data_IF_968332913685
#
_entry.id   IF_968332913685
#
_cell.length_a   1.000
_cell.length_b   1.000
_cell.length_c   1.000
_cell.angle_alpha   90.00
_cell.angle_beta   90.00
_cell.angle_gamma   90.00
#
_symmetry.space_group_name_H-M   'P 1'
#
loop_
_entity.id
_entity.type
_entity.pdbx_description
1 polymer ?
#
# COMPACT_ATOMS: atom_id res chain seq x y z
N UNK A 1 -30.79 15.58 10.08
CA UNK A 1 -30.32 16.66 10.12
C UNK A 1 -28.99 16.95 10.85
N UNK A 2 -28.49 16.53 11.89
CA UNK A 2 -26.92 16.53 12.37
C UNK A 2 -25.94 16.30 10.95
N UNK A 3 -26.18 14.81 10.14
CA UNK A 3 -25.32 14.40 9.45
C UNK A 3 -25.18 15.86 7.84
N UNK A 4 -26.10 16.08 7.74
CA UNK A 4 -26.30 17.11 6.24
C UNK A 4 -25.46 18.58 6.85
N UNK A 5 -25.80 19.29 8.00
CA UNK A 5 -25.33 20.19 8.64
C UNK A 5 -23.23 20.26 8.79
N UNK A 6 -23.41 18.71 8.97
CA UNK A 6 -22.24 18.59 9.36
C UNK A 6 -21.08 18.61 7.86
N UNK A 7 -22.04 17.94 7.26
CA UNK A 7 -21.50 18.02 5.61
C UNK A 7 -21.28 19.44 4.87
N UNK A 8 -22.47 19.93 5.28
CA UNK A 8 -22.32 21.69 4.40
C UNK A 8 -20.92 22.39 5.25
N UNK A 9 -20.44 21.95 6.54
CA UNK A 9 -20.22 23.16 7.29
C UNK A 9 -18.93 22.28 6.56
N UNK A 10 -17.98 21.22 6.21
CA UNK A 10 -16.82 20.52 5.43
C UNK A 10 -16.87 21.11 4.65
N UNK A 11 -18.01 21.32 3.84
CA UNK A 11 -17.85 21.77 2.02
C UNK A 11 -17.59 23.34 2.15
N UNK A 12 -17.81 24.21 3.16
CA UNK A 12 -17.64 25.35 3.27
C UNK A 12 -15.68 25.50 3.32
N UNK A 13 -15.21 24.09 4.28
CA UNK A 13 -13.89 24.38 4.11
C UNK A 13 -12.93 23.16 3.33
N UNK A 14 -12.82 23.14 2.04
CA UNK A 14 -12.40 22.34 0.84
C UNK A 14 -11.05 22.61 0.60
N UNK A 15 -10.60 21.96 0.80
CA UNK A 15 -8.93 22.10 -0.01
C UNK A 15 -8.89 22.03 -0.90
N UNK A 16 -8.13 22.96 -1.63
CA UNK A 16 -7.63 22.83 -3.16
C UNK A 16 -6.76 21.95 -3.62
N UNK A 17 -6.88 21.00 -4.24
CA UNK A 17 -6.17 20.16 -4.55
C UNK A 17 -6.12 20.18 -5.97
N UNK A 18 -4.96 19.77 -6.79
CA UNK A 18 -4.38 19.24 -7.65
C UNK A 18 -4.13 17.76 -8.12
N UNK A 19 -5.16 17.02 -8.41
CA UNK A 19 -5.53 15.59 -9.22
C UNK A 19 -5.15 15.37 -10.44
N UNK A 20 -3.80 14.86 -10.34
CA UNK A 20 -3.23 14.61 -11.50
C UNK A 20 -3.55 12.87 -12.88
N UNK A 21 -4.09 12.39 -11.66
CA UNK A 21 -4.28 10.41 -12.27
C UNK A 21 -5.66 10.12 -11.13
N UNK A 22 -5.91 8.84 -11.38
CA UNK A 22 -6.91 8.10 -11.02
C UNK A 22 -7.07 6.83 -11.57
N UNK A 23 -7.15 5.47 -11.15
CA UNK A 23 -7.19 4.54 -11.29
C UNK A 23 -8.17 3.99 -10.51
N UNK A 24 -8.93 2.64 -10.87
CA UNK A 24 -9.83 1.86 -10.37
C UNK A 24 -9.12 0.39 -10.12
N UNK A 25 -9.24 -0.24 -9.22
CA UNK A 25 -8.69 -1.39 -8.50
C UNK A 25 -9.62 -1.82 -7.75
N UNK A 26 -9.67 -3.41 -7.52
CA UNK A 26 -10.05 -4.08 -6.04
C UNK A 26 -9.62 -3.77 -5.24
N UNK A 27 -9.91 -3.94 -4.10
CA UNK A 27 -9.91 -3.44 -2.83
C UNK A 27 -7.96 -4.57 -2.42
N UNK A 28 -8.17 -5.63 -2.88
CA UNK A 28 -7.17 -6.46 -2.58
C UNK A 28 -5.80 -6.26 -3.72
N UNK A 29 -5.82 -5.28 -4.17
CA UNK A 29 -5.01 -5.06 -5.07
C UNK A 29 -3.86 -3.75 -5.39
N UNK A 30 -4.76 -2.65 -4.37
CA UNK A 30 -4.24 -1.77 -3.70
C UNK A 30 -2.77 -1.46 -2.94
N UNK A 31 -2.52 -2.32 -1.84
CA UNK A 31 -0.65 -2.46 -2.01
C UNK A 31 0.13 -2.30 -3.07
N UNK A 32 -0.36 -3.32 -4.39
CA UNK A 32 0.38 -3.70 -5.27
C UNK A 32 0.75 -2.69 -6.38
N UNK A 33 -0.34 -1.68 -5.95
CA UNK A 33 -0.22 -0.67 -7.42
C UNK A 33 -0.03 0.89 -6.56
N UNK A 34 0.37 0.88 -5.46
CA UNK A 34 1.04 1.84 -4.56
C UNK A 34 2.73 2.39 -4.71
N UNK A 35 3.25 2.56 -5.52
CA UNK A 35 4.54 2.91 -5.96
C UNK A 35 4.92 4.54 -4.89
N UNK A 36 5.71 4.01 -4.31
CA UNK A 36 6.11 5.05 -2.80
C UNK A 36 7.67 5.43 -3.61
N UNK A 37 7.99 6.03 -2.96
CA UNK A 37 10.05 6.36 -3.49
C UNK A 37 10.19 5.82 -2.29
N UNK A 38 11.64 4.95 -2.74
CA UNK A 38 12.52 4.31 -1.84
C UNK A 38 13.30 4.96 -0.22
N UNK A 39 12.54 6.30 -0.21
CA UNK A 39 13.23 7.14 0.98
C UNK A 39 11.77 8.06 1.92
N UNK A 40 10.59 7.14 1.04
CA UNK A 40 9.33 7.57 2.20
C UNK A 40 8.70 6.39 2.89
N UNK A 41 9.63 5.50 2.58
CA UNK A 41 8.81 4.00 3.63
C UNK A 41 8.36 3.47 2.56
N UNK A 42 7.44 2.30 2.80
CA UNK A 42 6.46 1.60 2.55
C UNK A 42 5.60 0.97 2.98
N UNK A 43 4.04 0.95 2.59
CA UNK A 43 2.45 0.58 2.90
C UNK A 43 2.57 -0.94 2.60
N UNK A 44 2.15 -1.93 3.51
CA UNK A 44 1.67 -3.40 3.56
C UNK A 44 0.66 -3.99 3.85
N UNK A 45 -0.04 -5.12 3.31
CA UNK A 45 -1.34 -5.55 4.24
C UNK A 45 -0.32 -6.27 5.57
N UNK A 46 -0.77 -6.36 6.91
CA UNK A 46 -0.35 -7.57 7.94
C UNK A 46 0.13 -8.36 7.62
N UNK A 47 -0.59 -9.00 6.59
CA UNK A 47 -0.20 -10.55 6.43
C UNK A 47 0.97 -11.11 5.72
N UNK A 48 0.92 -10.06 4.42
CA UNK A 48 2.11 -10.06 3.50
C UNK A 48 3.06 -9.51 3.96
N UNK A 49 3.21 -8.56 4.34
CA UNK A 49 5.08 -8.32 5.63
C UNK A 49 5.16 -9.53 6.45
N UNK A 50 4.56 -10.14 7.61
CA UNK A 50 4.78 -10.75 8.45
C UNK A 50 5.17 -12.24 7.92
N UNK A 51 4.98 -12.79 6.40
CA UNK A 51 4.16 -13.95 5.52
C UNK A 51 3.34 -15.07 6.41
N UNK A 52 2.26 -14.18 7.15
CA UNK A 52 1.53 -14.82 8.08
C UNK A 52 0.30 -15.77 7.08
N UNK A 53 0.34 -17.50 7.81
CA UNK A 53 -0.23 -18.01 7.29
C UNK A 53 -2.30 -17.57 7.74
N UNK A 54 -2.08 -17.08 8.54
CA UNK A 54 -3.64 -16.95 9.39
C UNK A 54 -4.45 -15.85 8.08
N UNK A 55 -5.64 -16.18 8.13
CA UNK A 55 -6.41 -15.31 7.26
C UNK A 55 -7.10 -14.32 8.61
N UNK A 56 -6.43 -13.02 8.03
CA UNK A 56 -6.88 -12.07 9.00
C UNK A 56 -8.74 -11.80 8.27
N UNK A 57 -9.28 -11.72 9.61
CA UNK A 57 -10.67 -11.34 8.60
C UNK A 57 -10.79 -9.72 8.61
N UNK A 58 -10.06 -8.84 9.23
CA UNK A 58 -9.92 -7.56 9.11
C UNK A 58 -8.67 -7.40 8.30
N UNK A 59 -8.79 -6.39 7.39
CA UNK A 59 -7.66 -5.33 6.39
C UNK A 59 -6.70 -4.70 7.12
N UNK A 60 -6.12 -5.67 8.46
CA UNK A 60 -4.96 -4.51 8.85
C UNK A 60 -3.53 -3.83 7.81
N UNK A 61 -3.73 -3.03 8.03
CA UNK A 61 -2.69 -2.57 7.54
C UNK A 61 -1.90 -1.99 7.94
N UNK A 62 -0.01 -1.79 7.17
CA UNK A 62 0.98 -1.65 8.21
C UNK A 62 1.89 -0.65 7.13
N UNK A 63 2.86 0.85 7.88
CA UNK A 63 3.16 1.41 7.56
C UNK A 63 5.15 0.73 7.95
N UNK A 64 5.68 0.47 6.78
CA UNK A 64 7.52 0.72 7.23
C UNK A 64 7.99 1.72 6.96
N UNK A 65 9.03 2.25 7.82
CA UNK A 65 10.10 3.22 7.48
C UNK A 65 10.71 2.95 6.67
N UNK A 66 11.71 3.77 5.55
CA UNK A 66 12.67 3.75 4.93
C UNK A 66 13.83 3.15 5.42
N UNK A 67 14.14 3.22 6.78
CA UNK A 67 15.71 2.34 7.08
C UNK A 67 14.67 0.56 7.69
N UNK A 68 13.54 0.25 7.68
CA UNK A 68 12.97 -0.89 7.80
C UNK A 68 13.16 -1.33 9.48
N UNK A 69 13.25 -0.19 9.98
CA UNK A 69 13.60 -0.54 11.65
C UNK A 69 12.48 0.13 12.80
N UNK A 70 11.53 0.62 11.91
CA UNK A 70 10.33 0.71 12.46
C UNK A 70 9.12 0.74 11.64
N UNK A 71 8.16 -0.23 12.32
CA UNK A 71 6.58 -0.60 11.82
C UNK A 71 5.59 0.60 12.20
N UNK A 72 4.38 0.98 11.54
CA UNK A 72 3.12 0.96 12.51
C UNK A 72 2.26 0.34 12.01
N UNK A 73 1.32 -0.27 12.42
CA UNK A 73 0.16 -1.46 12.09
C UNK A 73 -1.15 -1.54 12.76
N UNK A 74 -2.11 -1.72 12.33
CA UNK A 74 -3.24 -2.09 12.36
C UNK A 74 -3.18 -3.15 12.92
N UNK A 75 -3.82 -3.48 14.36
CA UNK A 75 -4.65 -4.95 15.18
C UNK A 75 -5.72 -5.07 15.82
N UNK A 76 -6.52 -5.83 15.86
CA UNK A 76 -7.83 -5.84 16.08
C UNK A 76 -7.49 -6.13 18.08
N UNK A 77 -8.16 -6.05 19.03
CA UNK A 77 -8.31 -6.05 20.17
C UNK A 77 -8.95 -7.45 20.14
N UNK A 78 -9.86 -7.16 21.33
CA UNK A 78 -10.73 -8.60 21.74
C UNK A 78 -12.06 -8.76 21.52
N UNK A 79 -12.52 -7.17 21.05
CA UNK A 79 -14.02 -6.52 20.44
C UNK A 79 -14.24 -6.73 18.94
N UNK A 80 -12.89 -6.88 18.03
CA UNK A 80 -12.52 -6.26 17.19
C UNK A 80 -12.47 -5.01 16.62
N UNK A 81 -12.38 -4.20 17.26
CA UNK A 81 -11.87 -2.56 17.39
C UNK A 81 -10.28 -2.88 17.26
N UNK A 82 -10.03 -1.87 15.76
CA UNK A 82 -8.73 -2.20 15.68
C UNK A 82 -7.88 -1.03 15.77
N UNK A 83 -6.91 -1.13 16.69
CA UNK A 83 -5.81 -0.15 17.06
C UNK A 83 -4.61 -0.08 16.54
N UNK A 84 -4.24 0.97 16.73
CA UNK A 84 -2.36 1.29 15.82
C UNK A 84 -1.40 1.03 16.91
N UNK A 85 -0.27 -0.23 16.43
CA UNK A 85 0.87 -0.75 17.39
C UNK A 85 2.01 -0.01 16.35
N UNK A 86 3.00 0.27 17.14
CA UNK A 86 4.57 0.43 16.60
C UNK A 86 5.12 -0.44 16.92
N UNK A 87 6.24 -1.19 16.41
CA UNK A 87 7.06 -1.82 17.02
C UNK A 87 8.59 -1.39 16.26
N UNK A 88 9.51 -1.47 16.92
CA UNK A 88 11.02 -1.24 16.36
C UNK A 88 11.90 -2.32 16.16
N UNK A 89 12.61 -2.31 15.52
CA UNK A 89 13.70 -3.77 14.95
C UNK A 89 15.15 -3.43 16.19
N UNK A 90 15.07 -4.46 16.58
CA UNK A 90 15.93 -4.88 17.89
C UNK A 90 16.82 -5.64 17.55
N UNK A 91 18.14 -5.43 16.76
CA UNK A 91 18.96 -6.56 16.05
C UNK A 91 18.06 -6.97 15.18
N UNK A 92 18.08 -8.16 15.03
CA UNK A 92 17.55 -9.17 13.69
C UNK A 92 15.41 -9.48 14.39
N UNK A 93 14.98 -8.65 15.84
CA UNK A 93 13.22 -8.87 15.86
C UNK A 93 12.93 -7.43 16.30
N UNK A 94 11.51 -7.89 15.30
CA UNK A 94 10.63 -6.39 16.04
C UNK A 94 10.62 -7.11 17.37
N UNK A 95 10.93 -5.57 18.14
CA UNK A 95 10.15 -5.41 19.55
C UNK A 95 8.26 -5.87 20.17
N UNK A 96 8.52 -5.86 21.50
CA UNK A 96 6.53 -6.12 21.64
C UNK A 96 6.17 -4.99 20.75
N UNK A 97 4.81 -4.99 20.98
CA UNK A 97 3.97 -3.80 19.59
C UNK A 97 4.12 -2.84 21.21
N UNK A 98 3.87 -1.73 20.98
CA UNK A 98 3.52 -0.73 22.02
C UNK A 98 2.23 0.30 21.41
N UNK A 99 1.07 0.19 21.90
CA UNK A 99 -0.26 1.22 21.50
C UNK A 99 0.31 2.38 21.48
N UNK A 100 -0.46 3.29 20.27
CA UNK A 100 0.42 4.24 19.68
C UNK A 100 0.08 5.33 20.98
N UNK A 101 -0.41 6.12 21.78
CA UNK A 101 -0.59 6.97 22.88
C UNK A 101 -1.18 8.25 22.28
N UNK A 102 -2.53 8.39 22.78
CA UNK A 102 -2.76 9.62 22.34
C UNK A 102 -4.21 9.70 21.29
N UNK A 103 -4.27 8.23 20.85
CA UNK A 103 -5.95 7.84 19.83
C UNK A 103 -6.90 7.32 20.79
N UNK A 104 -8.01 7.87 20.20
CA UNK A 104 -8.95 7.15 20.78
C UNK A 104 -9.29 5.73 20.64
N UNK A 105 -9.31 5.51 21.80
CA UNK A 105 -9.78 3.30 22.24
C UNK A 105 -10.76 2.86 21.55
N UNK A 106 -11.88 3.96 21.67
CA UNK A 106 -13.46 3.25 21.54
C UNK A 106 -13.89 3.03 19.84
N UNK A 107 -12.92 3.41 19.22
CA UNK A 107 -13.14 3.13 17.48
C UNK A 107 -11.88 3.01 17.05
N UNK A 108 -12.37 2.05 15.89
CA UNK A 108 -11.07 1.47 14.66
C UNK A 108 -10.39 2.36 14.54
N UNK A 109 -9.04 1.96 14.09
CA UNK A 109 -7.91 2.93 13.11
C UNK A 109 -7.15 1.99 12.35
N UNK A 110 -7.00 2.38 10.93
CA UNK A 110 -6.46 1.43 10.44
C UNK A 110 -5.08 2.57 9.11
N UNK A 111 -4.59 2.21 8.35
CA UNK A 111 -4.06 2.85 7.35
C UNK A 111 -3.38 3.64 7.40
N UNK A 112 -2.19 3.35 8.62
CA UNK A 112 -1.40 4.63 9.05
C UNK A 112 -0.19 4.52 7.87
N UNK A 113 0.47 5.91 8.20
CA UNK A 113 1.36 6.17 7.51
C UNK A 113 1.97 7.44 8.25
N UNK A 114 3.78 7.35 8.23
CA UNK A 114 4.25 8.52 8.44
C UNK A 114 4.98 8.94 7.59
N UNK A 115 5.00 10.35 7.83
CA UNK A 115 5.66 11.29 7.23
C UNK A 115 7.17 10.92 7.73
N UNK A 116 7.89 11.65 6.39
CA UNK A 116 9.86 11.61 6.38
C UNK A 116 10.23 11.93 8.02
N UNK A 117 9.54 13.27 8.46
CA UNK A 117 10.17 14.06 9.86
C UNK A 117 9.80 13.44 10.68
N UNK A 118 8.82 11.85 11.32
CA UNK A 118 9.24 10.81 12.21
C UNK A 118 8.04 11.66 13.34
N UNK A 119 7.48 12.20 12.87
CA UNK A 119 6.69 13.20 13.84
C UNK A 119 4.60 13.29 13.37
N UNK A 120 4.31 13.49 12.27
CA UNK A 120 3.25 13.75 11.91
C UNK A 120 2.92 12.10 10.98
N UNK A 121 1.33 11.69 11.56
CA UNK A 121 1.29 10.61 10.95
C UNK A 121 -0.61 10.84 10.79
N UNK A 122 -0.37 10.16 9.48
CA UNK A 122 -1.75 10.20 8.82
C UNK A 122 -2.56 8.77 8.84
N UNK A 123 -3.58 8.51 9.14
CA UNK A 123 -4.15 7.27 9.20
C UNK A 123 -5.71 7.24 8.88
N UNK A 124 -6.59 6.34 8.28
CA UNK A 124 -7.81 6.45 8.72
C UNK A 124 -8.66 6.15 9.99
N UNK A 125 -9.77 6.35 10.43
CA UNK A 125 -10.43 6.32 11.48
C UNK A 125 -11.47 5.94 11.43
N UNK A 126 -12.55 5.06 12.15
CA UNK A 126 -14.16 5.28 11.69
C UNK A 126 -14.74 6.46 13.52
N UNK A 127 -13.97 7.38 13.99
CA UNK A 127 -14.41 8.44 14.36
C UNK A 127 -15.75 9.14 14.41
N UNK A 128 -16.67 9.70 15.17
CA UNK A 128 -17.79 9.75 15.13
C UNK A 128 -18.01 11.47 14.74
N UNK A 129 -17.14 12.34 14.85
CA UNK A 129 -16.57 13.78 14.27
C UNK A 129 -16.38 13.35 12.78
N UNK A 130 -16.15 12.43 12.28
CA UNK A 130 -15.72 11.59 10.47
C UNK A 130 -17.56 11.83 9.79
N UNK A 131 -17.00 11.83 8.26
CA UNK A 131 -18.18 12.54 7.49
C UNK A 131 -19.13 10.86 7.14
N UNK A 132 -18.51 10.08 7.01
CA UNK A 132 -18.61 8.12 6.55
C UNK A 132 -18.45 7.36 7.18
N UNK A 133 -17.63 6.43 6.80
CA UNK A 133 -17.18 5.41 7.26
C UNK A 133 -15.73 5.32 7.62
N UNK A 134 -14.76 4.90 7.51
CA UNK A 134 -13.39 5.31 7.72
C UNK A 134 -13.05 7.29 6.85
N UNK A 135 -12.76 7.79 7.47
CA UNK A 135 -11.75 9.27 7.05
C UNK A 135 -10.38 9.30 7.92
N UNK A 136 -9.73 10.60 6.77
CA UNK A 136 -8.64 10.01 7.17
C UNK A 136 -8.27 11.53 8.26
N UNK A 137 -7.16 11.31 9.22
CA UNK A 137 -6.87 12.24 10.38
C UNK A 137 -5.44 12.35 10.09
N UNK A 138 -5.18 13.48 11.03
CA UNK A 138 -3.46 13.70 11.02
C UNK A 138 -3.61 14.01 12.17
N UNK A 139 -2.49 13.73 12.75
CA UNK A 139 -1.76 14.16 14.18
C UNK A 139 -0.39 14.16 13.89
N UNK A 140 0.37 14.73 15.43
CA UNK A 140 1.53 14.75 15.35
C UNK A 140 1.99 14.38 16.59
N UNK A 141 3.47 13.31 17.02
CA UNK A 141 4.33 13.59 17.80
C UNK A 141 4.36 14.55 18.94
N UNK A 142 4.20 14.38 20.15
CA UNK A 142 4.33 15.50 21.32
C UNK A 142 5.66 14.59 22.01
N UNK A 143 6.61 15.58 21.83
CA UNK A 143 8.03 14.76 22.52
C UNK A 143 8.01 15.23 23.96
N UNK A 144 7.03 16.08 24.36
CA UNK A 144 7.66 16.72 25.43
C UNK A 144 6.12 15.99 26.70
N UNK A 145 4.93 15.55 26.11
CA UNK A 145 4.13 14.75 26.60
C UNK A 145 4.18 13.28 26.66
N UNK A 146 5.21 13.33 25.29
CA UNK A 146 5.44 11.64 24.68
C UNK A 146 4.17 10.93 24.45
N UNK A 147 3.16 11.73 23.56
CA UNK A 147 2.40 11.15 22.93
C UNK A 147 1.22 11.89 21.68
N UNK A 148 0.48 11.21 20.86
CA UNK A 148 0.46 12.08 19.66
C UNK A 148 -0.74 13.27 20.45
N UNK A 149 -0.94 14.02 19.66
CA UNK A 149 -2.08 15.60 19.53
C UNK A 149 -3.21 15.22 19.52
N UNK A 150 -3.86 15.61 19.55
CA UNK A 150 -5.32 15.44 19.18
C UNK A 150 -5.68 15.56 17.90
N UNK A 151 -5.82 14.18 17.00
CA UNK A 151 -5.87 14.10 15.55
C UNK A 151 -6.59 15.13 14.88
N UNK A 152 -6.43 15.37 14.47
CA UNK A 152 -7.48 16.29 13.00
C UNK A 152 -7.91 15.67 11.96
N UNK A 153 -9.29 15.62 11.21
CA UNK A 153 -10.24 15.39 10.43
C UNK A 153 -9.31 15.99 8.89
N UNK A 154 -8.90 15.73 8.08
CA UNK A 154 -8.25 16.45 7.29
C UNK A 154 -8.70 17.22 6.20
N UNK A 155 -10.63 16.79 6.47
CA UNK A 155 -11.57 16.92 5.41
C UNK A 155 -11.56 17.37 3.86
N UNK A 156 -12.23 17.83 3.45
CA UNK A 156 -12.86 17.73 1.78
C UNK A 156 -11.70 18.39 1.03
N UNK A 157 -11.36 17.78 0.23
CA UNK A 157 -11.95 16.68 -1.05
C UNK A 157 -11.68 15.16 -0.24
N UNK A 158 -10.69 15.41 0.71
CA UNK A 158 -10.31 13.28 1.01
C UNK A 158 -11.00 12.55 1.75
N UNK A 159 -12.14 13.83 2.81
CA UNK A 159 -13.14 12.81 3.81
C UNK A 159 -14.37 13.22 2.94
N UNK A 160 -15.14 11.83 2.79
CA UNK A 160 -16.34 11.94 2.34
C UNK A 160 -17.75 11.22 3.32
N UNK A 161 -18.94 11.02 2.90
CA UNK A 161 -19.73 10.04 3.17
C UNK A 161 -19.29 8.39 3.05
N UNK A 162 -18.52 8.06 2.47
CA UNK A 162 -17.76 6.90 1.89
C UNK A 162 -17.13 6.76 3.20
N UNK A 163 -16.16 5.70 2.72
CA UNK A 163 -14.49 5.30 3.21
C UNK A 163 -13.58 6.01 2.45
N UNK A 164 -12.95 6.24 3.17
CA UNK A 164 -11.47 7.00 2.71
C UNK A 164 -10.49 6.41 3.70
N UNK A 165 -10.07 5.58 2.90
CA UNK A 165 -8.63 4.72 3.50
C UNK A 165 -7.45 5.13 3.87
N UNK A 166 -6.61 5.62 2.83
CA UNK A 166 -5.16 5.82 2.65
C UNK A 166 -5.53 7.08 2.24
N UNK A 167 -3.82 8.00 2.87
CA UNK A 167 -3.30 8.95 2.39
C UNK A 167 -1.84 9.25 2.55
N UNK A 168 -0.87 8.85 1.62
CA UNK A 168 0.27 9.23 1.34
C UNK A 168 0.62 9.97 0.65
N UNK A 169 1.85 10.73 1.48
CA UNK A 169 2.62 11.69 1.12
C UNK A 169 4.05 11.29 0.45
N UNK A 170 4.79 10.93 -0.71
CA UNK A 170 6.09 10.92 -1.16
C UNK A 170 6.98 12.68 -1.11
N UNK A 171 7.13 13.19 -0.34
CA UNK A 171 7.83 14.64 -0.22
C UNK A 171 8.84 14.71 -1.39
N UNK A 172 9.54 13.55 -1.72
CA UNK A 172 10.86 13.58 -2.56
C UNK A 172 10.22 13.99 -3.98
N UNK A 173 9.65 12.96 -4.70
CA UNK A 173 8.59 13.31 -5.61
C UNK A 173 7.78 14.12 -5.96
N UNK A 174 7.00 14.63 -4.74
CA UNK A 174 5.70 15.37 -4.23
C UNK A 174 4.77 15.43 -5.06
N UNK A 175 4.47 13.84 -4.57
CA UNK A 175 3.13 13.18 -5.17
C UNK A 175 2.75 12.80 -4.06
N UNK A 176 1.11 12.71 -4.18
CA UNK A 176 0.36 11.81 -2.91
C UNK A 176 -0.90 11.15 -3.61
N UNK A 177 -0.83 9.98 -2.48
CA UNK A 177 -1.66 9.14 -3.07
C UNK A 177 -2.94 9.09 -2.23
N UNK A 178 -4.14 8.81 -2.68
CA UNK A 178 -5.03 8.91 -1.59
C UNK A 178 -6.65 8.07 -2.28
N UNK A 179 -6.84 7.18 -1.32
CA UNK A 179 -7.91 5.83 -1.38
C UNK A 179 -9.17 5.98 -1.12
N UNK A 180 -10.53 5.33 -2.15
CA UNK A 180 -11.41 5.80 -1.18
C UNK A 180 -11.96 5.10 -2.29
N UNK A 181 -13.63 4.27 -1.37
CA UNK A 181 -14.39 3.71 -2.13
C UNK A 181 -15.67 4.77 -2.13
N UNK A 182 -15.54 5.77 -2.67
CA UNK A 182 -16.55 6.73 -2.92
C UNK A 182 -17.30 6.91 -4.57
N UNK A 183 -18.55 6.51 -4.54
CA UNK A 183 -19.13 6.15 -5.83
C UNK A 183 -18.37 4.59 -6.21
N UNK A 184 -18.29 3.76 -5.50
CA UNK A 184 -18.00 2.56 -6.24
C UNK A 184 -18.61 1.62 -5.69
N UNK A 185 -18.33 0.10 -6.24
CA UNK A 185 -18.79 -1.29 -5.68
C UNK A 185 -18.12 -1.27 -4.16
N UNK A 186 -18.82 -2.22 -3.45
CA UNK A 186 -18.29 -3.11 -2.55
C UNK A 186 -16.87 -3.63 -2.21
N UNK A 187 -16.37 -4.27 -3.66
CA UNK A 187 -14.88 -4.16 -3.75
C UNK A 187 -14.09 -3.51 -4.63
N UNK A 188 -14.40 -2.13 -4.97
CA UNK A 188 -13.77 -1.76 -5.77
C UNK A 188 -13.74 -0.39 -4.98
N UNK A 189 -12.17 0.46 -5.24
CA UNK A 189 -11.50 1.32 -5.14
C UNK A 189 -10.81 2.26 -6.33
N UNK A 190 -11.55 3.65 -5.91
CA UNK A 190 -10.47 4.42 -6.41
C UNK A 190 -9.09 4.95 -5.82
N UNK A 191 -8.13 4.66 -6.46
CA UNK A 191 -7.03 5.45 -5.85
C UNK A 191 -6.57 6.92 -6.48
N UNK A 192 -6.27 7.89 -6.21
CA UNK A 192 -5.62 8.96 -7.10
C UNK A 192 -4.54 9.75 -6.31
N UNK A 193 -4.00 10.31 -7.74
CA UNK A 193 -2.27 10.75 -7.26
C UNK A 193 -2.83 12.05 -7.39
N UNK A 194 -2.11 12.98 -6.59
CA UNK A 194 -2.59 14.22 -6.60
C UNK A 194 -0.84 15.05 -6.42
N UNK A 195 -0.74 16.79 -6.57
CA UNK A 195 0.11 17.34 -5.39
C UNK A 195 -0.05 17.79 -4.93
N UNK A 196 0.78 17.40 -3.57
CA UNK A 196 0.59 17.78 -2.02
C UNK A 196 0.73 19.24 -2.32
N UNK A 197 -0.56 19.89 -1.45
CA UNK A 197 0.19 21.50 -1.41
C UNK A 197 1.25 21.50 0.14
N UNK A 198 2.61 21.87 -0.26
CA UNK A 198 3.06 22.90 1.07
C UNK A 198 2.33 23.44 2.38
N UNK A 199 1.14 23.77 1.63
CA UNK A 199 0.13 24.48 2.64
C UNK A 199 -0.89 24.91 2.47
N UNK A 200 -2.06 24.41 3.03
CA UNK A 200 -3.69 24.47 3.14
C UNK A 200 -3.73 25.23 2.12
N UNK A 201 -4.80 25.10 0.97
CA UNK A 201 -5.40 26.35 0.69
C UNK A 201 -7.05 25.77 0.21
N UNK A 202 -8.09 26.40 0.52
CA UNK A 202 -8.86 26.15 0.48
C UNK A 202 -9.73 27.13 -0.84
N UNK A 203 -10.87 26.49 -1.28
CA UNK A 203 -11.43 27.38 -1.95
C UNK A 203 -12.50 28.34 -1.29
N UNK A 204 -12.54 29.78 -1.82
CA UNK A 204 -13.37 30.30 -1.29
C UNK A 204 -15.15 30.15 -1.54
N UNK A 205 -15.54 29.46 -0.81
CA UNK A 205 -17.49 29.22 -0.75
C UNK A 205 -18.20 29.99 -0.99
N UNK A 206 -17.65 31.29 -0.90
CA UNK A 206 -18.51 32.61 -1.51
C UNK A 206 -18.60 33.34 -2.52
N UNK A 207 -17.81 32.79 -3.55
CA UNK A 207 -17.12 32.94 -5.18
C UNK A 207 -17.56 31.43 -5.43
N UNK A 208 -17.94 30.24 -5.17
CA UNK A 208 -18.52 29.15 -6.13
C UNK A 208 -19.78 29.16 -5.60
N UNK A 209 -20.52 28.98 -6.44
CA UNK A 209 -22.28 28.01 -6.41
C UNK A 209 -21.83 26.91 -5.76
N UNK A 210 -22.91 26.65 -5.16
CA UNK A 210 -23.02 24.70 -4.19
C UNK A 210 -22.57 23.81 -4.84
N UNK A 211 -23.41 23.72 -5.67
CA UNK A 211 -22.68 22.51 -7.08
C UNK A 211 -21.60 22.33 -7.49
N UNK A 212 -21.00 23.54 -7.66
CA UNK A 212 -19.74 23.87 -7.98
C UNK A 212 -18.56 23.13 -6.66
N UNK A 213 -18.96 23.99 -5.28
CA UNK A 213 -18.20 23.15 -4.54
C UNK A 213 -18.74 21.66 -3.92
N UNK A 214 -19.68 20.77 -4.41
CA UNK A 214 -20.05 19.51 -3.81
C UNK A 214 -19.51 18.44 -5.16
N UNK A 215 -18.89 18.82 -6.46
CA UNK A 215 -18.50 18.98 -7.74
C UNK A 215 -16.86 18.72 -7.25
N UNK A 216 -16.22 19.64 -6.82
CA UNK A 216 -14.53 19.58 -6.02
C UNK A 216 -14.51 18.75 -4.98
N UNK A 217 -15.80 18.44 -3.87
CA UNK A 217 -15.71 17.62 -3.29
C UNK A 217 -15.80 16.49 -2.98
N UNK A 218 -16.82 15.88 -4.43
CA UNK A 218 -16.52 14.66 -4.44
C UNK A 218 -15.99 13.99 -5.74
N UNK A 219 -15.27 14.54 -5.99
CA UNK A 219 -13.92 14.44 -7.17
C UNK A 219 -14.53 13.93 -8.09
N UNK A 220 -15.58 15.10 -9.11
CA UNK A 220 -16.18 14.23 -9.61
C UNK A 220 -15.65 13.68 -11.31
N UNK A 221 -15.19 15.43 -11.36
CA UNK A 221 -13.62 15.44 -12.47
C UNK A 221 -12.36 15.99 -12.11
N UNK A 222 -11.06 14.77 -12.03
CA UNK A 222 -9.71 15.39 -12.05
C UNK A 222 -9.57 16.73 -12.54
N UNK A 223 -9.91 16.78 -13.82
CA UNK A 223 -9.45 17.84 -15.04
C UNK A 223 -9.91 19.03 -14.21
N UNK A 224 -11.12 19.51 -13.71
CA UNK A 224 -11.17 20.62 -13.27
C UNK A 224 -10.77 21.54 -11.80
N UNK A 225 -10.20 20.12 -11.35
CA UNK A 225 -8.95 20.30 -10.63
C UNK A 225 -7.78 21.50 -10.91
N UNK A 226 -7.54 21.06 -12.30
CA UNK A 226 -6.35 21.49 -13.06
C UNK A 226 -6.12 22.69 -13.57
N UNK A 227 -5.15 23.82 -12.36
CA UNK A 227 -4.86 25.69 -12.52
C UNK A 227 -3.81 25.62 -13.57
N UNK A 228 -3.10 25.17 -13.31
CA UNK A 228 -1.58 24.80 -13.84
C UNK A 228 -0.98 23.81 -14.70
N UNK A 229 -1.72 23.63 -16.00
CA UNK A 229 -1.37 22.41 -16.88
C UNK A 229 0.22 22.09 -16.78
N UNK A 230 1.15 22.85 -16.51
CA UNK A 230 2.27 22.26 -16.72
C UNK A 230 2.95 21.66 -15.30
N UNK A 231 2.55 22.18 -14.49
CA UNK A 231 2.63 21.38 -13.08
C UNK A 231 1.92 20.32 -13.11
N UNK A 232 0.64 20.41 -13.24
CA UNK A 232 -0.12 18.73 -13.89
C UNK A 232 0.79 17.62 -14.87
N UNK A 233 1.54 17.96 -15.77
CA UNK A 233 1.71 17.43 -16.94
C UNK A 233 3.65 17.00 -16.53
N UNK A 234 4.32 17.75 -15.55
CA UNK A 234 5.30 17.39 -14.66
C UNK A 234 5.19 16.52 -13.38
N UNK A 235 4.33 16.75 -13.26
CA UNK A 235 3.95 15.93 -12.30
C UNK A 235 3.34 14.44 -12.65
N UNK A 236 2.85 14.21 -13.89
CA UNK A 236 2.25 13.15 -14.16
C UNK A 236 3.55 12.77 -14.56
N UNK A 237 4.78 13.58 -15.46
CA UNK A 237 6.38 12.53 -15.60
C UNK A 237 6.69 12.17 -14.32
N UNK A 238 7.06 12.44 -13.24
CA UNK A 238 7.16 12.14 -11.88
C UNK A 238 6.60 10.70 -11.88
N UNK A 239 5.28 11.10 -11.92
CA UNK A 239 4.76 9.60 -11.83
C UNK A 239 4.83 8.34 -12.26
N UNK A 240 4.82 8.62 -13.86
CA UNK A 240 5.38 7.97 -15.19
C UNK A 240 6.64 7.20 -14.36
N UNK A 241 7.66 8.11 -14.08
CA UNK A 241 9.25 7.68 -13.84
C UNK A 241 9.21 6.84 -12.87
N UNK A 242 8.74 6.85 -11.74
CA UNK A 242 8.36 6.21 -10.63
C UNK A 242 7.62 4.57 -10.76
N UNK A 243 7.03 4.75 -11.50
CA UNK A 243 6.20 3.41 -11.59
C UNK A 243 7.12 2.86 -12.67
N UNK A 244 7.92 3.22 -13.65
CA UNK A 244 8.60 2.58 -14.50
C UNK A 244 9.84 1.99 -13.75
N UNK A 245 10.62 2.88 -12.44
CA UNK A 245 11.14 2.34 -11.62
C UNK A 245 11.13 1.33 -10.36
N UNK A 246 9.85 1.37 -10.73
CA UNK A 246 8.66 0.33 -9.37
C UNK A 246 8.86 -1.08 -10.63
N UNK A 247 8.57 -1.12 -11.88
CA UNK A 247 8.39 -1.97 -12.67
C UNK A 247 9.53 -2.79 -12.80
N UNK A 248 10.92 -1.83 -13.09
CA UNK A 248 12.26 -2.37 -13.60
C UNK A 248 12.91 -3.06 -11.69
N UNK A 249 12.53 -2.31 -10.58
CA UNK A 249 12.76 -3.01 -9.36
C UNK A 249 11.94 -4.44 -8.92
N UNK A 250 10.74 -4.34 -9.55
CA UNK A 250 9.86 -5.42 -9.10
C UNK A 250 10.56 -6.77 -10.37
N UNK A 251 10.95 -6.44 -11.33
CA UNK A 251 11.44 -7.67 -12.15
C UNK A 251 13.16 -7.92 -12.23
N UNK A 252 13.45 -6.98 -10.85
CA UNK A 252 14.96 -7.17 -10.75
C UNK A 252 15.40 -7.26 -9.21
N UNK A 253 14.55 -7.98 -8.56
CA UNK A 253 14.27 -8.24 -7.03
C UNK A 253 15.26 -9.44 -7.63
N UNK A 254 16.28 -9.52 -7.68
CA UNK A 254 17.64 -10.88 -7.49
C UNK A 254 18.08 -10.02 -5.93
N UNK A 255 17.79 -11.48 -5.45
CA UNK A 255 18.13 -11.70 -4.02
C UNK A 255 18.48 -13.02 -3.77
N UNK A 256 19.47 -13.01 -3.36
CA UNK A 256 20.38 -14.30 -3.44
C UNK A 256 21.40 -14.57 -2.08
N UNK A 257 20.53 -15.17 -1.41
CA UNK A 257 21.26 -15.61 -0.03
C UNK A 257 22.39 -16.05 0.13
N UNK A 258 23.81 -16.07 0.17
CA UNK A 258 24.69 -16.98 0.30
C UNK A 258 24.56 -17.57 1.36
N UNK A 259 25.00 -16.66 2.79
CA UNK A 259 24.66 -17.32 4.24
C UNK A 259 24.04 -16.35 4.78
N UNK A 260 24.08 -15.78 6.23
CA UNK A 260 23.72 -14.99 7.64
C UNK A 260 24.39 -14.25 7.04
N UNK A 261 25.37 -13.52 6.55
CA UNK A 261 26.40 -12.46 6.61
C UNK A 261 26.07 -11.92 5.27
N UNK A 262 26.10 -12.77 4.16
CA UNK A 262 25.96 -12.11 2.82
C UNK A 262 24.82 -12.39 1.96
N UNK A 263 24.48 -11.47 1.35
CA UNK A 263 23.38 -11.79 0.42
C UNK A 263 23.77 -10.51 -0.64
N UNK A 264 23.44 -11.29 -1.74
CA UNK A 264 23.87 -11.09 -3.58
C UNK A 264 22.55 -10.45 -3.92
N UNK A 265 22.23 -9.13 -4.02
CA UNK A 265 20.87 -8.21 -4.68
C UNK A 265 21.29 -7.82 -6.37
N UNK A 266 22.58 -8.18 -6.78
CA UNK A 266 22.44 -8.43 -8.36
C UNK A 266 23.58 -9.57 -9.00
N UNK A 267 23.53 -9.46 -10.05
CA UNK A 267 24.29 -10.98 -11.02
C UNK A 267 25.86 -10.52 -10.54
N UNK A 268 26.49 -9.63 -10.86
CA UNK A 268 27.67 -8.75 -10.48
C UNK A 268 28.33 -8.94 -8.99
N UNK A 269 27.79 -9.04 -8.06
CA UNK A 269 28.22 -9.60 -7.08
C UNK A 269 28.80 -11.40 -6.95
N UNK A 270 28.78 -11.79 -7.77
CA UNK A 270 29.18 -13.36 -7.78
C UNK A 270 30.52 -13.29 -8.05
N UNK A 271 31.41 -13.92 -6.91
CA UNK A 271 32.74 -14.26 -7.29
C UNK A 271 33.34 -14.99 -8.44
N UNK A 272 32.64 -15.89 -9.01
CA UNK A 272 33.05 -17.08 -9.33
C UNK A 272 32.19 -17.39 -10.89
N UNK A 273 32.52 -16.54 -12.31
CA UNK A 273 31.92 -16.78 -13.37
C UNK A 273 30.76 -18.05 -13.12
N UNK A 274 30.97 -19.33 -12.43
CA UNK A 274 30.22 -20.51 -12.84
C UNK A 274 28.69 -20.44 -12.20
N UNK A 275 29.24 -19.73 -10.83
CA UNK A 275 28.04 -19.76 -9.66
C UNK A 275 27.30 -18.18 -10.44
N UNK A 276 27.89 -17.52 -11.53
CA UNK A 276 26.94 -16.55 -11.63
C UNK A 276 26.22 -16.81 -13.38
N UNK A 277 26.82 -17.76 -13.64
CA UNK A 277 25.70 -18.40 -14.88
C UNK A 277 24.34 -19.44 -14.16
N UNK A 278 24.96 -20.00 -12.96
CA UNK A 278 23.81 -20.69 -11.98
C UNK A 278 22.96 -19.74 -11.95
N UNK A 279 23.02 -18.77 -11.66
CA UNK A 279 22.45 -17.85 -10.69
C UNK A 279 21.62 -16.86 -11.73
N UNK A 280 21.84 -16.98 -13.27
CA UNK A 280 21.33 -16.60 -14.43
C UNK A 280 19.87 -17.64 -14.52
N UNK A 281 20.45 -18.80 -14.74
CA UNK A 281 19.21 -20.02 -14.73
C UNK A 281 18.30 -19.93 -13.29
N UNK A 282 19.22 -19.42 -11.88
CA UNK A 282 18.11 -19.77 -11.05
C UNK A 282 17.03 -18.67 -11.08
N UNK A 283 17.45 -17.53 -11.73
CA UNK A 283 16.38 -16.25 -12.05
C UNK A 283 15.53 -16.51 -12.87
N UNK A 284 15.99 -16.89 -14.18
CA UNK A 284 15.04 -17.85 -14.96
C UNK A 284 14.10 -18.53 -14.42
N UNK A 285 14.70 -19.88 -13.13
CA UNK A 285 13.32 -20.80 -13.00
C UNK A 285 12.51 -20.14 -12.06
N UNK A 286 12.80 -19.06 -11.20
CA UNK A 286 12.39 -18.36 -10.62
C UNK A 286 11.06 -17.62 -10.91
N UNK A 287 11.20 -17.33 -12.46
CA UNK A 287 10.11 -16.43 -13.20
C UNK A 287 8.89 -17.42 -13.67
N UNK A 288 9.64 -18.43 -14.34
CA UNK A 288 8.89 -20.12 -14.88
C UNK A 288 7.92 -20.58 -13.48
N UNK A 289 8.16 -20.22 -12.22
CA UNK A 289 8.05 -21.35 -10.71
C UNK A 289 6.68 -20.06 -10.48
N UNK A 290 6.79 -18.79 -11.03
CA UNK A 290 5.95 -17.63 -10.42
C UNK A 290 4.73 -17.34 -11.56
N UNK A 291 5.18 -17.48 -12.20
CA UNK A 291 4.17 -17.87 -13.47
C UNK A 291 3.38 -18.73 -13.48
N UNK A 292 3.94 -20.26 -13.28
CA UNK A 292 2.92 -21.68 -12.99
C UNK A 292 2.32 -21.44 -12.13
N UNK A 293 2.68 -20.65 -10.79
CA UNK A 293 1.93 -20.54 -9.71
C UNK A 293 0.14 -19.60 -9.89
N UNK A 294 1.02 -18.75 -10.49
CA UNK A 294 -0.04 -18.11 -10.64
C UNK A 294 -1.03 -18.69 -11.74
N UNK A 295 -0.98 -19.04 -12.75
CA UNK A 295 -1.58 -19.61 -13.63
C UNK A 295 -2.08 -20.88 -12.38
N UNK A 296 -1.90 -21.77 -11.98
CA UNK A 296 -2.43 -22.66 -10.68
C UNK A 296 -3.70 -21.97 -10.17
N UNK A 297 -3.03 -20.89 -9.30
CA UNK A 297 -3.80 -20.48 -8.79
C UNK A 297 -5.52 -19.72 -9.49
N UNK A 298 -5.34 -19.44 -10.72
CA UNK A 298 -6.83 -18.95 -11.41
C UNK A 298 -7.43 -20.50 -12.30
N UNK A 299 -6.53 -21.21 -12.18
CA UNK A 299 -7.68 -22.71 -12.64
C UNK A 299 -7.91 -23.57 -11.37
N UNK A 300 -7.01 -23.36 -10.49
CA UNK A 300 -7.97 -24.30 -9.20
C UNK A 300 -9.08 -23.16 -8.62
N UNK A 301 -9.16 -21.94 -9.13
CA UNK A 301 -10.33 -21.23 -8.28
C UNK A 301 -11.41 -21.06 -9.27
N UNK A 302 -10.99 -21.33 -10.86
CA UNK A 302 -11.96 -22.17 -11.67
C UNK A 302 -12.69 -23.85 -11.58
N UNK A 303 -11.83 -24.47 -10.99
CA UNK A 303 -12.36 -25.51 -10.74
C UNK A 303 -13.34 -25.70 -9.62
N UNK A 304 -13.14 -24.85 -8.39
CA UNK A 304 -13.91 -24.76 -7.29
C UNK A 304 -15.24 -24.06 -7.08
N UNK A 305 -15.10 -23.34 -8.90
CA UNK A 305 -16.79 -22.90 -9.57
C UNK A 305 -17.02 -23.52 -10.40
N UNK A 306 -16.99 -24.74 -11.04
CA UNK A 306 -17.32 -25.61 -12.65
C UNK A 306 -18.02 -26.30 -11.64
N UNK A 307 -19.13 -27.20 -13.16
CA UNK A 307 -19.56 -28.38 -12.61
C UNK A 307 -18.45 -29.80 -12.90
N UNK A 308 -19.24 -30.72 -12.86
CA UNK A 308 -18.48 -31.59 -12.61
C UNK A 308 -17.84 -32.18 -14.35
N UNK A 309 -18.42 -31.67 -15.60
CA UNK A 309 -17.80 -31.64 -17.06
C UNK A 309 -16.41 -31.18 -17.17
N UNK A 310 -16.69 -29.87 -16.72
CA UNK A 310 -15.37 -28.62 -16.83
C UNK A 310 -14.45 -28.73 -15.74
N UNK A 311 -14.88 -29.78 -14.57
CA UNK A 311 -13.78 -29.72 -13.82
C UNK A 311 -12.94 -30.78 -14.30
N UNK A 312 -13.61 -32.00 -15.08
CA UNK A 312 -12.39 -33.33 -15.82
C UNK A 312 -11.55 -32.22 -16.96
N UNK A 313 -12.21 -31.22 -17.32
CA UNK A 313 -11.15 -30.76 -18.64
C UNK A 313 -10.08 -29.94 -17.68
N UNK A 314 -10.51 -29.10 -16.84
CA UNK A 314 -9.44 -28.44 -15.97
C UNK A 314 -8.74 -29.22 -14.89
N UNK A 315 -9.04 -30.36 -15.33
CA UNK A 315 -7.83 -31.10 -14.31
C UNK A 315 -6.54 -31.72 -15.13
N UNK A 316 -7.00 -32.03 -16.34
CA UNK A 316 -6.37 -32.10 -17.63
C UNK A 316 -5.05 -31.32 -17.53
N UNK A 317 -5.49 -30.00 -17.42
CA UNK A 317 -4.79 -28.88 -17.14
C UNK A 317 -4.08 -28.37 -15.84
N UNK A 318 -4.55 -28.79 -14.89
CA UNK A 318 -4.15 -28.59 -13.21
C UNK A 318 -3.21 -29.55 -13.14
N UNK A 319 -3.06 -31.12 -13.44
CA UNK A 319 -2.57 -32.11 -13.00
C UNK A 319 -0.92 -31.35 -13.72
N UNK A 320 -0.59 -31.46 -15.13
CA UNK A 320 0.82 -31.41 -15.57
C UNK A 320 1.44 -30.07 -15.31
N UNK A 321 0.33 -29.17 -14.73
CA UNK A 321 1.39 -28.05 -14.14
C UNK A 321 1.30 -27.55 -12.58
N UNK A 322 1.00 -28.78 -11.73
CA UNK A 322 1.28 -28.78 -10.61
C UNK A 322 2.83 -29.82 -10.01
N UNK A 323 3.12 -30.78 -11.14
CA UNK A 323 3.93 -31.55 -11.28
C UNK A 323 5.17 -30.69 -12.07
N UNK A 324 4.62 -29.75 -13.19
CA UNK A 324 6.29 -29.13 -13.37
C UNK A 324 6.82 -27.93 -12.33
N UNK A 325 5.43 -27.70 -11.35
CA UNK A 325 5.77 -26.38 -10.33
C UNK A 325 6.37 -27.08 -9.35
N UNK A 326 6.21 -28.75 -9.44
CA UNK A 326 6.64 -29.00 -8.02
C UNK A 326 8.23 -29.78 -8.59
N UNK A 327 8.55 -30.05 -9.40
CA UNK A 327 10.05 -29.75 -10.00
C UNK A 327 10.70 -28.52 -10.43
N UNK A 328 9.74 -27.68 -10.68
CA UNK A 328 10.96 -26.41 -10.45
C UNK A 328 11.43 -25.67 -8.89
N UNK A 329 10.49 -26.23 -7.91
CA UNK A 329 10.78 -26.22 -6.53
C UNK A 329 11.78 -26.45 -5.89
N UNK A 330 12.04 -28.24 -6.75
CA UNK A 330 13.15 -29.16 -6.56
C UNK A 330 14.69 -28.92 -7.29
N UNK A 331 14.39 -28.35 -8.58
CA UNK A 331 15.59 -27.85 -9.11
C UNK A 331 16.19 -26.78 -8.60
N UNK A 332 15.31 -25.40 -8.24
CA UNK A 332 15.45 -24.22 -7.59
C UNK A 332 16.14 -24.53 -6.40
N UNK A 333 15.94 -25.30 -5.88
CA UNK A 333 16.65 -25.87 -4.45
C UNK A 333 17.88 -26.46 -4.19
N UNK A 334 18.01 -27.19 -5.78
CA UNK A 334 18.97 -27.60 -5.67
C UNK A 334 20.03 -26.92 -6.57
N UNK A 335 19.63 -25.87 -7.32
CA UNK A 335 20.32 -24.98 -7.64
C UNK A 335 21.27 -24.36 -6.85
N UNK A 336 20.60 -23.58 -5.93
CA UNK A 336 20.81 -22.51 -5.04
C UNK A 336 21.92 -23.30 -4.12
N UNK A 337 21.66 -24.67 -3.70
CA UNK A 337 22.75 -25.57 -2.79
C UNK A 337 24.17 -25.34 -3.67
N UNK A 338 24.27 -25.81 -5.36
CA UNK A 338 24.83 -25.74 -6.01
C UNK A 338 25.89 -24.17 -6.25
N UNK A 339 25.12 -23.09 -6.19
CA UNK A 339 25.59 -21.57 -6.20
C UNK A 339 26.46 -21.21 -4.94
N UNK A 340 25.91 -21.49 -3.73
CA UNK A 340 26.21 -21.61 -2.34
C UNK A 340 27.07 -22.37 -2.28
N UNK A 341 27.78 -23.39 -2.75
CA UNK A 341 28.69 -24.24 -2.74
C UNK A 341 30.07 -24.08 -3.28
N UNK A 342 29.80 -22.83 -4.61
CA UNK A 342 30.78 -22.23 -5.29
C UNK A 342 31.30 -20.86 -4.56
N UNK A 343 30.18 -20.18 -3.80
CA UNK A 343 30.83 -19.11 -3.79
C UNK A 343 31.10 -19.02 -2.08
N UNK A 344 31.42 -20.31 -1.56
CA UNK A 344 31.47 -20.56 -0.14
C UNK A 344 33.32 -21.07 -0.16
N UNK A 345 33.39 -21.06 -1.30
CA UNK A 345 35.12 -21.49 -1.74
C UNK A 345 36.07 -20.73 -2.25
#
# INVERSE_FOLDING_TARGET
MARKEKYDRKLQAIERVTFIDSILLKKSEVMDVLSLGGETGSVHTYNKFFASTEKDTLDCTLFCSQLGDKIIYAQPDTASVLHLYASEMIGQKWSKRVALPGLEDSVSHNYPFMLTDGSTLYYASKSEDGLGGYDIYMTRWDDDDQRFLKPENIGMPFNSPANDYLYLIDEFNQLGWFVTDRGQNADTVCVYCFIPNEVRRIYNAGELGYDTLVAYADIRSIRDTWVDKNQVAEAQNRLLSIRNKTKKISTNRFRFVINDMITYTNLAQFRHNESRKLAERWLKMMTERDEAYRKLDILRKQYSEANEQDKTKLSEEIIPLEERYEILIIDITSLEKEIRAFEQR
#
